data_IF_829114593607
#
_entry.id   IF_829114593607
#
_cell.length_a   1.000
_cell.length_b   1.000
_cell.length_c   1.000
_cell.angle_alpha   90.00
_cell.angle_beta   90.00
_cell.angle_gamma   90.00
#
_symmetry.space_group_name_H-M   'P 1'
#
loop_
_entity.id
_entity.type
_entity.pdbx_description
1 polymer ?
#
# COMPACT_ATOMS: atom_id res chain seq x y z
N UNK A 1 14.99 5.73 -2.17
CA UNK A 1 14.56 7.37 -2.28
C UNK A 1 12.79 7.30 -1.81
N UNK A 2 12.77 8.32 -0.47
CA UNK A 2 10.89 7.94 0.18
C UNK A 2 10.24 8.27 -1.22
N UNK A 3 9.62 7.37 -1.52
CA UNK A 3 8.27 7.44 -2.90
C UNK A 3 7.59 8.53 -2.09
N UNK A 4 7.10 9.46 -2.66
CA UNK A 4 6.15 10.98 -2.25
C UNK A 4 4.36 9.96 -2.30
N UNK A 5 4.00 10.49 -1.33
CA UNK A 5 2.87 9.83 -1.03
C UNK A 5 1.40 9.67 -2.09
N UNK A 6 1.57 10.72 -2.77
CA UNK A 6 0.66 10.76 -4.04
C UNK A 6 0.96 9.93 -5.67
N UNK A 7 2.79 9.59 -5.23
CA UNK A 7 3.17 9.02 -5.80
C UNK A 7 3.17 6.99 -5.70
N UNK A 8 3.08 6.92 -4.56
CA UNK A 8 2.80 5.59 -3.74
C UNK A 8 0.80 5.16 -3.90
N UNK A 9 0.33 6.41 -4.17
CA UNK A 9 -1.41 5.96 -4.12
C UNK A 9 -1.57 5.77 -5.65
N UNK A 10 -0.86 6.43 -6.86
CA UNK A 10 -0.78 6.10 -7.95
C UNK A 10 -0.51 4.50 -8.06
N UNK A 11 0.96 4.28 -7.92
CA UNK A 11 0.84 3.07 -7.60
C UNK A 11 0.09 1.50 -7.51
N UNK A 12 -0.73 2.14 -5.61
CA UNK A 12 -1.44 0.85 -5.52
C UNK A 12 -2.80 1.14 -6.45
N UNK A 13 -3.00 1.77 -6.97
CA UNK A 13 -4.28 1.98 -8.35
C UNK A 13 -3.70 1.61 -9.61
N UNK A 14 -2.34 1.75 -9.48
CA UNK A 14 -2.19 1.17 -11.59
C UNK A 14 -0.65 0.73 -10.56
N UNK A 15 -0.80 -0.71 -10.27
CA UNK A 15 0.17 -1.85 -10.90
C UNK A 15 1.17 -1.91 -11.97
N UNK A 16 1.13 -1.47 -13.28
CA UNK A 16 1.34 -1.15 -14.52
C UNK A 16 2.59 0.08 -14.11
N UNK A 17 2.31 1.15 -13.90
CA UNK A 17 2.64 1.85 -13.52
C UNK A 17 4.01 1.99 -13.04
N UNK A 18 4.05 1.16 -11.89
CA UNK A 18 5.39 0.54 -10.74
C UNK A 18 6.43 0.03 -11.89
N UNK A 19 5.51 -1.26 -12.28
CA UNK A 19 6.38 -2.14 -13.53
C UNK A 19 7.21 -1.69 -14.67
N UNK A 20 6.26 -0.11 -14.98
CA UNK A 20 7.10 0.46 -16.29
C UNK A 20 7.89 1.30 -15.48
N UNK A 21 7.85 2.21 -14.04
CA UNK A 21 8.92 2.45 -13.38
C UNK A 21 10.08 1.66 -13.09
N UNK A 22 9.71 0.66 -12.51
CA UNK A 22 10.53 -0.43 -12.09
C UNK A 22 11.84 -0.50 -13.28
N UNK A 23 10.85 -0.95 -14.86
CA UNK A 23 11.68 -1.24 -15.54
C UNK A 23 13.01 -0.12 -16.29
N UNK A 24 12.26 1.37 -15.84
CA UNK A 24 13.11 2.64 -16.27
C UNK A 24 13.84 2.77 -15.43
N UNK A 25 13.69 2.06 -14.18
CA UNK A 25 15.17 2.06 -13.11
C UNK A 25 14.53 3.27 -12.40
N UNK A 26 13.74 3.56 -12.12
CA UNK A 26 13.13 5.27 -11.68
C UNK A 26 12.89 4.71 -9.96
N UNK A 27 12.19 2.82 -9.58
CA UNK A 27 11.58 3.05 -8.31
C UNK A 27 12.61 1.42 -8.38
N UNK A 28 12.90 1.06 -7.16
CA UNK A 28 13.54 -0.44 -6.88
C UNK A 28 12.83 -0.91 -6.10
N UNK A 29 12.88 -2.40 -6.03
CA UNK A 29 12.22 -3.21 -4.65
C UNK A 29 12.15 -2.87 -3.56
N UNK A 30 13.37 -2.42 -2.71
CA UNK A 30 13.11 -1.40 -1.39
C UNK A 30 12.44 -0.71 -1.13
N UNK A 31 12.40 0.51 -2.44
CA UNK A 31 11.59 1.60 -2.22
C UNK A 31 10.26 1.40 -2.12
N UNK A 32 9.63 0.27 -2.90
CA UNK A 32 8.85 -0.41 -3.35
C UNK A 32 8.05 -0.87 -1.99
N UNK A 33 8.88 -1.55 -1.16
CA UNK A 33 8.36 -2.52 0.11
C UNK A 33 8.64 -1.30 0.98
N UNK A 34 9.09 -0.15 1.34
CA UNK A 34 8.87 1.05 2.07
C UNK A 34 7.52 1.38 1.96
N UNK A 35 7.16 1.98 0.88
CA UNK A 35 5.81 2.09 0.53
C UNK A 35 4.84 1.18 0.47
N UNK A 36 4.82 0.13 0.66
CA UNK A 36 4.08 -0.81 1.34
C UNK A 36 3.78 -0.87 2.65
N UNK A 37 5.08 -0.19 3.52
CA UNK A 37 4.94 -0.62 4.66
C UNK A 37 4.27 0.94 5.54
N UNK A 38 4.39 1.84 4.72
CA UNK A 38 4.47 3.06 5.05
C UNK A 38 3.07 3.16 5.14
N UNK A 39 2.70 2.24 3.87
CA UNK A 39 0.87 2.81 3.39
C UNK A 39 0.18 1.68 4.77
N UNK A 40 0.87 0.54 5.15
CA UNK A 40 0.15 -0.25 6.19
C UNK A 40 0.02 0.59 7.48
N UNK A 41 1.43 1.10 7.85
CA UNK A 41 1.48 2.01 9.14
C UNK A 41 0.09 3.12 8.84
N UNK A 42 -0.39 3.64 8.14
CA UNK A 42 -1.41 4.87 8.04
C UNK A 42 -2.60 3.73 7.65
N UNK A 43 -2.66 2.56 7.54
CA UNK A 43 -3.85 1.59 7.13
C UNK A 43 -3.92 1.35 8.77
N UNK A 44 -3.07 1.26 9.63
CA UNK A 44 -3.38 1.04 11.42
C UNK A 44 -4.13 1.60 11.70
N UNK A 45 -5.10 1.18 12.50
CA UNK A 45 -6.56 1.96 12.92
C UNK A 45 -5.61 2.48 14.83
N UNK A 46 -4.46 1.52 14.98
CA UNK A 46 -3.45 2.29 15.92
C UNK A 46 -2.78 3.54 16.11
N UNK A 47 -2.58 3.66 14.79
CA UNK A 47 -1.95 4.81 14.42
C UNK A 47 -2.20 6.28 14.44
N UNK A 48 -1.57 6.90 15.89
CA UNK A 48 -2.44 7.63 16.75
C UNK A 48 -2.31 10.02 15.60
N UNK A 49 -1.64 9.02 14.32
CA UNK A 49 -1.97 10.48 13.46
C UNK A 49 -2.78 10.14 12.35
N UNK A 50 -3.57 10.55 11.59
CA UNK A 50 -4.26 10.35 11.06
C UNK A 50 -3.26 10.78 9.35
N UNK A 51 -2.95 9.99 8.79
CA UNK A 51 -1.82 10.20 7.53
C UNK A 51 -2.99 10.21 6.71
N UNK A 52 -2.17 11.03 5.51
CA UNK A 52 -2.54 11.40 4.50
C UNK A 52 -3.25 10.63 3.51
N UNK A 53 -3.42 8.98 3.92
CA UNK A 53 -4.01 8.15 3.17
C UNK A 53 -5.48 7.42 3.62
N UNK A 54 -5.18 8.07 5.12
CA UNK A 54 -6.46 7.87 5.67
C UNK A 54 -7.40 8.76 5.72
N UNK A 55 -7.20 9.61 4.71
CA UNK A 55 -8.12 10.67 3.91
C UNK A 55 -8.90 10.10 2.67
N UNK A 56 -8.42 9.13 1.65
CA UNK A 56 -8.93 8.40 1.23
C UNK A 56 -9.66 7.19 1.54
N UNK A 57 -9.43 6.66 2.49
CA UNK A 57 -10.53 5.47 3.01
C UNK A 57 -11.56 6.32 3.94
N UNK A 58 -11.68 7.02 4.57
CA UNK A 58 -12.09 7.78 5.78
C UNK A 58 -13.08 9.06 5.12
N UNK A 59 -13.91 8.73 4.08
CA UNK A 59 -15.56 9.79 4.13
C UNK A 59 -16.23 9.24 5.19
N UNK A 60 -16.51 9.57 6.52
CA UNK A 60 -17.38 8.67 7.52
C UNK A 60 -16.75 8.08 8.64
N UNK A 61 -17.26 8.06 10.22
CA UNK A 61 -17.29 7.64 11.11
C UNK A 61 -17.45 6.46 11.57
N UNK A 62 -17.08 5.41 12.21
CA UNK A 62 -17.16 4.42 13.45
C UNK A 62 -15.78 3.35 13.40
N UNK A 63 -15.13 3.17 14.45
CA UNK A 63 -13.98 2.59 14.57
C UNK A 63 -14.02 0.93 13.67
N UNK A 64 -15.16 0.25 14.25
CA UNK A 64 -15.19 -0.85 13.62
C UNK A 64 -14.94 -1.41 11.69
N UNK A 65 -16.32 -0.26 11.13
CA UNK A 65 -15.87 -0.07 9.88
C UNK A 65 -14.28 -0.07 9.39
N UNK A 66 -13.79 1.01 10.10
CA UNK A 66 -12.61 1.17 9.64
C UNK A 66 -11.74 0.55 9.67
N UNK A 67 -11.43 -0.70 10.38
CA UNK A 67 -11.10 -1.63 10.72
C UNK A 67 -11.29 -2.95 9.00
N UNK A 68 -12.44 -3.08 9.01
CA UNK A 68 -12.76 -3.71 8.14
C UNK A 68 -12.45 -3.17 6.61
N UNK A 69 -12.58 -1.82 6.44
CA UNK A 69 -12.03 -1.12 5.34
C UNK A 69 -10.55 -1.28 5.32
N UNK A 70 -9.85 -0.88 6.50
CA UNK A 70 -8.49 -1.11 6.50
C UNK A 70 -7.81 -2.82 5.55
N UNK A 71 -8.77 -3.56 6.14
CA UNK A 71 -8.43 -4.96 5.81
C UNK A 71 -8.52 -5.38 4.86
N UNK A 72 -10.32 -5.02 3.93
CA UNK A 72 -10.73 -5.34 2.38
C UNK A 72 -9.64 -4.51 1.92
N UNK A 73 -8.92 -2.82 2.24
CA UNK A 73 -8.04 -2.35 1.23
C UNK A 73 -6.43 -3.15 1.21
N UNK A 74 -6.66 -3.81 2.23
CA UNK A 74 -5.41 -4.95 2.24
C UNK A 74 -5.55 -6.01 1.31
N UNK A 75 -6.52 -6.75 1.51
CA UNK A 75 -6.84 -7.44 0.48
C UNK A 75 -7.18 -7.38 -0.96
N UNK A 76 -8.19 -6.48 -1.12
CA UNK A 76 -8.54 -6.08 -2.60
C UNK A 76 -7.34 -5.23 -3.54
N UNK A 77 -6.33 -4.73 -2.95
CA UNK A 77 -5.84 -3.63 -3.07
C UNK A 77 -4.28 -3.80 -3.28
N UNK A 78 -3.58 -4.24 -2.35
CA UNK A 78 -1.97 -3.88 -1.62
C UNK A 78 -1.86 -5.80 -1.92
N UNK A 79 -2.38 -6.90 -1.83
CA UNK A 79 -2.14 -8.23 -1.69
C UNK A 79 -2.33 -8.33 -3.34
N UNK A 80 -2.91 -8.12 -4.02
CA UNK A 80 -3.35 -8.38 -5.62
C UNK A 80 -2.10 -7.41 -6.10
N UNK A 81 -1.73 -6.61 -5.60
CA UNK A 81 -0.36 -5.18 -6.36
C UNK A 81 0.77 -6.09 -6.01
N UNK A 82 1.10 -6.59 -5.05
CA UNK A 82 2.37 -7.17 -4.44
C UNK A 82 2.63 -8.34 -5.51
N UNK A 83 1.25 -9.44 -5.41
CA UNK A 83 1.03 -10.58 -6.92
C UNK A 83 1.56 -10.27 -8.08
N UNK A 84 0.98 -9.13 -8.09
CA UNK A 84 1.05 -9.07 -9.44
C UNK A 84 2.85 -8.63 -10.03
N UNK A 85 3.08 -7.72 -8.94
CA UNK A 85 4.51 -6.68 -9.36
C UNK A 85 5.45 -7.93 -9.65
N UNK A 86 5.51 -8.81 -8.39
CA UNK A 86 6.56 -10.15 -7.65
C UNK A 86 6.21 -10.84 -9.08
N UNK A 87 5.29 -11.42 -9.62
CA UNK A 87 5.02 -11.99 -10.63
C UNK A 87 5.82 -11.60 -12.17
N UNK A 88 5.59 -10.30 -12.42
CA UNK A 88 6.38 -9.55 -13.55
C UNK A 88 7.64 -9.27 -12.92
N UNK A 89 8.18 -8.60 -12.50
CA UNK A 89 9.40 -8.13 -11.61
C UNK A 89 10.27 -9.08 -10.96
N UNK A 90 9.73 -10.03 -10.83
CA UNK A 90 10.57 -11.55 -10.02
C UNK A 90 11.20 -11.18 -8.54
N UNK A 91 9.87 -9.74 -8.10
CA UNK A 91 10.32 -9.18 -6.73
C UNK A 91 9.93 -9.94 -5.62
N UNK A 92 10.37 -10.05 -4.37
CA UNK A 92 9.57 -10.60 -3.22
C UNK A 92 9.23 -9.45 -2.45
N UNK A 93 8.54 -9.04 -3.18
CA UNK A 93 7.71 -7.69 -1.65
C UNK A 93 6.66 -8.73 -0.96
N UNK A 94 6.25 -7.95 0.17
CA UNK A 94 5.73 -8.89 1.49
C UNK A 94 4.45 -7.89 2.10
N UNK A 95 3.39 -8.03 2.02
CA UNK A 95 2.53 -7.65 3.32
C UNK A 95 2.73 -7.70 4.81
N UNK A 96 2.85 -6.74 5.28
CA UNK A 96 3.10 -6.76 6.79
C UNK A 96 1.72 -7.67 7.27
N UNK A 97 1.80 -8.08 8.94
CA UNK A 97 0.73 -9.09 9.18
C UNK A 97 -0.55 -8.57 8.93
N UNK A 98 -1.54 -9.53 9.00
CA UNK A 98 -3.11 -8.80 8.56
C UNK A 98 -3.55 -7.76 9.82
N UNK A 99 -4.06 -6.99 10.06
CA UNK A 99 -4.68 -6.59 11.22
C UNK A 99 -5.72 -6.93 12.24
N UNK A 100 -6.06 -8.43 11.67
CA UNK A 100 -7.39 -8.99 12.48
C UNK A 100 -6.26 -10.34 13.13
N UNK A 101 -5.40 -10.16 14.07
CA UNK A 101 -5.05 -11.37 14.83
C UNK A 101 -6.37 -11.69 16.26
#
# INVERSE_FOLDING_TARGET
MPIKPDTAKAYLEDPLKVISDAKNSVCTEPDIQLMIDECYKQLDPSYKELGPYQKLIFGWYMNAPKLLMSQNYLDEVIKPFINKVNRTLGWNLRTPEDFMK
#
